data_IF_678902380619
#
_entry.id   IF_678902380619
#
_cell.length_a   1.000
_cell.length_b   1.000
_cell.length_c   1.000
_cell.angle_alpha   90.00
_cell.angle_beta   90.00
_cell.angle_gamma   90.00
#
_symmetry.space_group_name_H-M   'P 1'
#
loop_
_entity.id
_entity.type
_entity.pdbx_description
1 polymer ?
#
# COMPACT_ATOMS: atom_id res chain seq x y z
N UNK A 1 43.86 5.80 12.69
CA UNK A 1 44.17 4.33 13.39
C UNK A 1 42.81 3.48 13.34
N UNK A 2 42.74 2.38 12.03
CA UNK A 2 41.59 1.51 11.59
C UNK A 2 41.88 0.25 12.27
N UNK A 3 41.17 -0.20 13.16
CA UNK A 3 40.67 -1.17 13.61
C UNK A 3 40.31 -2.64 12.58
N UNK A 4 41.21 -3.22 12.94
CA UNK A 4 40.93 -4.88 12.10
C UNK A 4 39.23 -5.80 12.08
N UNK A 5 38.68 -6.33 11.79
CA UNK A 5 37.51 -6.62 11.72
C UNK A 5 37.92 -8.00 12.89
N UNK A 6 39.24 -8.36 12.84
CA UNK A 6 39.50 -9.45 13.75
C UNK A 6 39.69 -9.06 15.35
N UNK A 7 40.10 -7.55 15.39
CA UNK A 7 39.91 -6.50 16.56
C UNK A 7 38.68 -6.24 17.40
N UNK A 8 37.73 -6.54 16.18
CA UNK A 8 36.52 -6.18 16.93
C UNK A 8 36.05 -6.72 17.89
N UNK A 9 35.96 -5.96 19.36
CA UNK A 9 35.15 -6.44 20.80
C UNK A 9 33.68 -5.83 20.65
N UNK A 10 33.21 -5.79 21.73
CA UNK A 10 31.58 -5.32 21.87
C UNK A 10 31.97 -3.38 21.89
N UNK A 11 33.00 -2.99 22.77
CA UNK A 11 32.76 -1.79 22.34
C UNK A 11 32.85 -0.72 20.97
N UNK A 12 33.12 -1.86 20.19
CA UNK A 12 32.84 -1.06 18.64
C UNK A 12 31.28 -1.10 17.86
N UNK A 13 30.67 -2.48 18.59
CA UNK A 13 29.31 -2.37 18.12
C UNK A 13 28.21 -1.25 18.73
N UNK A 14 27.77 -0.58 18.12
CA UNK A 14 26.75 0.11 17.87
C UNK A 14 25.42 -0.56 18.67
N UNK A 15 24.99 0.25 19.55
CA UNK A 15 23.54 -0.19 20.11
C UNK A 15 22.35 0.34 19.30
N UNK A 16 21.20 -0.19 19.46
CA UNK A 16 19.92 0.22 18.70
C UNK A 16 18.46 -0.85 19.52
N UNK A 17 17.89 -0.10 20.01
CA UNK A 17 16.05 -0.49 20.64
C UNK A 17 15.65 -0.95 19.89
N UNK A 18 15.54 -0.50 18.75
CA UNK A 18 14.56 -1.12 17.49
C UNK A 18 14.97 -1.13 16.23
N UNK A 19 15.54 -2.19 15.66
CA UNK A 19 15.80 -2.67 14.07
C UNK A 19 14.60 -2.71 13.01
N UNK A 20 14.31 -1.98 11.96
CA UNK A 20 13.00 -2.53 11.49
C UNK A 20 13.66 -2.57 9.72
N UNK A 21 13.70 -4.10 9.26
CA UNK A 21 14.65 -4.00 7.59
C UNK A 21 13.24 -4.44 6.60
N UNK A 22 13.15 -3.37 5.86
CA UNK A 22 11.93 -3.24 4.67
C UNK A 22 12.77 -4.08 3.61
N UNK A 23 12.24 -4.15 2.34
CA UNK A 23 12.34 -4.37 1.28
C UNK A 23 13.37 -3.88 0.40
N UNK A 24 12.93 -2.10 0.92
CA UNK A 24 13.64 -1.08 0.18
C UNK A 24 14.84 -0.13 1.41
N UNK A 25 14.38 -0.30 2.63
CA UNK A 25 14.70 0.82 3.18
C UNK A 25 14.80 0.18 5.07
N UNK A 26 16.23 0.59 5.88
CA UNK A 26 15.84 0.13 7.30
C UNK A 26 16.16 1.63 7.93
N UNK A 27 15.32 1.02 8.73
CA UNK A 27 15.41 2.01 10.30
C UNK A 27 15.61 1.44 11.41
N UNK A 28 16.57 2.24 11.89
CA UNK A 28 17.25 2.50 13.01
C UNK A 28 17.33 2.86 14.27
N UNK A 29 15.91 2.59 15.26
CA UNK A 29 15.89 3.36 16.34
C UNK A 29 16.55 3.31 17.08
N UNK A 30 17.42 4.45 17.75
CA UNK A 30 17.92 4.42 19.20
C UNK A 30 17.14 4.76 20.73
N UNK A 31 17.69 4.67 21.56
CA UNK A 31 17.43 5.34 23.19
C UNK A 31 17.33 6.64 23.07
N UNK A 32 18.46 7.64 22.67
CA UNK A 32 18.90 8.98 22.64
C UNK A 32 19.73 9.18 22.75
N UNK A 33 20.64 7.82 23.48
CA UNK A 33 22.01 8.05 24.09
C UNK A 33 22.84 8.90 22.93
N UNK A 34 22.99 8.74 22.10
CA UNK A 34 23.98 9.23 21.12
C UNK A 34 23.35 11.07 20.45
N UNK A 35 22.53 11.53 20.95
CA UNK A 35 21.74 12.81 20.67
C UNK A 35 22.97 13.81 20.05
N UNK A 36 23.80 14.00 21.24
CA UNK A 36 24.35 14.90 21.16
C UNK A 36 25.68 14.18 19.82
N UNK A 37 26.31 13.28 19.92
CA UNK A 37 26.92 12.95 18.96
C UNK A 37 26.86 13.58 17.65
N UNK A 38 25.17 13.08 17.31
CA UNK A 38 24.14 13.51 16.02
C UNK A 38 24.21 14.87 15.69
N UNK A 39 24.20 15.59 16.94
CA UNK A 39 24.04 17.07 16.76
C UNK A 39 25.26 17.56 16.29
N UNK A 40 26.32 17.71 16.93
CA UNK A 40 27.68 17.44 16.44
C UNK A 40 28.17 17.17 15.02
N UNK A 41 27.76 15.65 14.63
CA UNK A 41 28.20 15.32 13.45
C UNK A 41 26.85 16.04 12.43
N UNK A 42 26.10 16.72 12.50
CA UNK A 42 25.01 17.78 11.85
C UNK A 42 25.79 18.85 11.54
N UNK A 43 26.14 19.17 12.81
CA UNK A 43 27.07 21.14 12.79
C UNK A 43 28.26 20.97 11.62
N UNK A 44 29.01 19.54 11.71
CA UNK A 44 30.02 19.61 10.92
C UNK A 44 29.24 19.75 9.71
N UNK A 45 28.39 18.81 9.20
CA UNK A 45 28.12 18.53 7.63
C UNK A 45 27.73 19.49 6.69
N UNK A 46 27.11 20.57 7.97
CA UNK A 46 26.23 21.86 7.61
C UNK A 46 27.50 22.98 7.16
N UNK A 47 28.53 23.39 7.98
CA UNK A 47 29.78 23.59 7.33
C UNK A 47 30.81 22.91 6.17
N UNK A 48 30.32 21.49 5.87
CA UNK A 48 30.93 21.35 4.60
C UNK A 48 29.91 21.82 3.67
N UNK A 49 28.67 21.59 3.65
CA UNK A 49 27.81 22.28 2.67
C UNK A 49 28.47 24.06 2.34
N UNK A 50 28.30 24.52 3.40
CA UNK A 50 28.57 26.26 3.14
C UNK A 50 30.32 26.04 2.33
N UNK A 51 30.84 25.29 2.86
CA UNK A 51 32.52 25.40 1.90
C UNK A 51 32.52 24.88 0.73
N UNK A 52 31.30 24.10 0.59
CA UNK A 52 31.30 23.04 -1.10
C UNK A 52 30.73 23.51 -2.35
N UNK A 53 31.70 23.98 -3.10
CA UNK A 53 30.94 24.73 -4.38
C UNK A 53 30.36 23.45 -5.43
N UNK A 54 30.49 22.82 -5.56
CA UNK A 54 29.62 21.60 -6.85
C UNK A 54 27.43 21.30 -6.04
N UNK A 55 27.24 21.95 -6.70
CA UNK A 55 25.89 21.36 -6.45
C UNK A 55 24.85 20.26 -6.33
N UNK A 56 25.94 19.22 -6.79
CA UNK A 56 25.66 17.53 -6.48
C UNK A 56 26.11 17.08 -5.13
N UNK A 57 27.27 17.88 -4.78
CA UNK A 57 27.81 17.67 -3.26
C UNK A 57 26.53 18.07 -2.11
N UNK A 58 26.32 19.35 -2.56
CA UNK A 58 25.12 19.89 -1.48
C UNK A 58 24.04 19.47 -1.34
N UNK A 59 23.74 18.88 -2.74
CA UNK A 59 22.45 17.30 -2.37
C UNK A 59 22.33 16.51 -1.92
N UNK A 60 23.62 15.90 -1.66
CA UNK A 60 23.50 14.54 -0.82
C UNK A 60 24.31 14.86 0.26
N UNK A 61 24.78 15.99 0.96
CA UNK A 61 25.23 16.12 1.99
C UNK A 61 23.90 16.79 2.91
N UNK A 62 22.60 17.66 2.06
CA UNK A 62 21.41 17.75 2.36
C UNK A 62 20.42 16.54 2.73
N UNK A 63 20.49 15.61 2.13
CA UNK A 63 19.83 14.28 2.19
C UNK A 63 20.28 13.93 3.44
N UNK A 64 21.55 13.72 3.80
CA UNK A 64 22.16 12.84 4.51
C UNK A 64 21.71 14.07 6.29
N UNK A 65 21.73 15.42 6.12
CA UNK A 65 21.87 16.05 7.13
C UNK A 65 20.12 15.65 7.37
N UNK A 66 19.26 15.99 6.53
CA UNK A 66 17.96 15.49 6.67
C UNK A 66 17.53 14.12 7.43
N UNK A 67 18.31 13.39 6.94
CA UNK A 67 17.99 11.59 7.54
C UNK A 67 18.61 11.75 9.39
N UNK A 68 19.91 12.47 9.28
CA UNK A 68 20.06 12.96 10.82
C UNK A 68 19.46 13.89 11.60
N UNK A 69 18.69 14.88 11.02
CA UNK A 69 18.29 15.68 11.74
C UNK A 69 16.48 15.24 12.10
N UNK A 70 16.38 14.18 10.97
CA UNK A 70 15.54 13.61 11.15
C UNK A 70 14.51 12.67 12.23
N UNK A 71 13.76 13.41 13.09
CA UNK A 71 13.26 12.66 14.45
C UNK A 71 12.56 11.09 14.16
N UNK A 72 12.48 10.23 14.65
CA UNK A 72 12.05 8.78 14.86
C UNK A 72 10.84 9.12 16.05
N UNK A 73 9.55 9.32 15.57
CA UNK A 73 8.02 8.98 16.32
C UNK A 73 8.23 7.73 16.30
N UNK A 74 7.38 7.26 17.23
CA UNK A 74 6.76 5.82 17.67
C UNK A 74 5.89 6.09 18.27
N UNK A 75 4.60 5.53 17.56
CA UNK A 75 3.15 5.29 17.90
C UNK A 75 3.06 4.72 18.12
N UNK A 76 2.22 4.05 19.65
CA UNK A 76 1.84 2.71 20.28
C UNK A 76 0.47 3.11 20.33
N UNK A 77 -0.41 1.86 19.76
CA UNK A 77 -1.62 1.58 19.86
C UNK A 77 -2.14 0.70 20.27
N UNK A 78 -3.00 0.96 21.69
CA UNK A 78 -4.22 0.20 22.38
C UNK A 78 -5.04 -0.11 21.93
N UNK A 79 -5.56 -1.49 22.58
CA UNK A 79 -6.69 -2.08 22.51
C UNK A 79 -7.31 -3.13 22.93
N UNK A 80 -8.46 -3.39 23.31
CA UNK A 80 -9.25 -4.40 24.62
C UNK A 80 -8.84 -5.84 24.18
N UNK A 81 -8.84 -6.04 22.90
CA UNK A 81 -9.21 -7.19 21.94
C UNK A 81 -7.95 -7.85 21.06
N UNK A 82 -7.43 -8.47 21.01
CA UNK A 82 -5.93 -8.86 19.54
C UNK A 82 -6.75 -8.32 18.30
N UNK A 83 -7.88 -8.87 17.94
CA UNK A 83 -8.87 -8.14 16.94
C UNK A 83 -8.51 -6.98 16.36
N UNK A 84 -9.11 -6.14 17.85
CA UNK A 84 -9.43 -4.63 17.69
C UNK A 84 -7.57 -4.25 17.28
N UNK A 85 -6.64 -4.77 18.25
CA UNK A 85 -5.39 -4.32 18.02
C UNK A 85 -4.93 -4.24 16.62
N UNK A 86 -5.27 -5.26 15.82
CA UNK A 86 -5.08 -5.61 14.76
C UNK A 86 -5.86 -4.36 13.59
N UNK A 87 -7.17 -4.50 13.88
CA UNK A 87 -7.56 -3.45 13.42
C UNK A 87 -7.67 -1.89 13.41
N UNK A 88 -7.66 -1.66 14.64
CA UNK A 88 -6.80 -0.30 15.04
C UNK A 88 -5.13 0.29 14.31
N UNK A 89 -4.55 -0.90 14.59
CA UNK A 89 -3.28 -0.55 14.29
C UNK A 89 -3.07 -0.14 12.49
N UNK A 90 -3.98 -1.17 11.54
CA UNK A 90 -3.86 -1.26 10.27
C UNK A 90 -4.79 0.14 9.91
N UNK A 91 -5.42 0.95 10.12
CA UNK A 91 -5.65 2.07 10.64
C UNK A 91 -5.28 3.32 10.17
N UNK A 92 -4.01 3.35 11.58
CA UNK A 92 -3.40 4.00 12.23
C UNK A 92 -2.54 4.10 11.16
N UNK A 93 -1.76 2.65 10.36
CA UNK A 93 -0.71 2.76 9.37
C UNK A 93 -1.63 3.23 8.17
N UNK A 94 -2.77 2.93 7.46
CA UNK A 94 -2.97 3.62 6.52
C UNK A 94 -3.29 5.35 6.63
N UNK A 95 -4.02 5.82 7.81
CA UNK A 95 -4.07 7.16 8.00
C UNK A 95 -2.65 8.19 8.13
N UNK A 96 -1.54 7.61 8.38
CA UNK A 96 -0.10 7.62 8.70
C UNK A 96 0.39 8.14 7.13
N UNK A 97 0.33 6.87 6.54
CA UNK A 97 0.66 6.73 4.97
C UNK A 97 -0.08 7.77 4.14
N UNK A 98 -1.80 7.96 4.11
CA UNK A 98 -2.17 9.01 3.50
C UNK A 98 -2.25 10.33 4.17
N UNK A 99 -1.69 10.48 5.10
CA UNK A 99 -1.18 12.27 5.48
C UNK A 99 0.10 12.17 5.13
N UNK A 100 1.24 11.25 5.00
CA UNK A 100 2.61 11.64 4.27
C UNK A 100 2.38 11.74 2.71
N UNK A 101 1.28 11.33 2.27
CA UNK A 101 1.37 10.93 0.80
C UNK A 101 0.35 12.92 0.66
N UNK A 102 -0.57 13.27 1.28
CA UNK A 102 -0.94 14.59 1.18
C UNK A 102 0.04 15.87 1.38
N UNK A 103 0.65 15.44 2.48
CA UNK A 103 2.16 16.66 2.48
C UNK A 103 2.91 16.35 1.23
N UNK A 104 3.07 15.30 0.47
CA UNK A 104 3.87 15.11 -0.52
C UNK A 104 3.27 15.93 -1.68
N UNK A 105 2.44 16.12 -2.32
CA UNK A 105 1.32 16.18 -3.26
C UNK A 105 0.05 17.00 -3.13
N UNK A 106 0.04 17.35 -1.97
CA UNK A 106 -1.40 17.46 -1.96
C UNK A 106 -2.83 16.92 -1.63
N UNK A 107 -3.65 17.58 -1.83
CA UNK A 107 -5.04 16.75 -1.44
C UNK A 107 -5.99 17.23 -2.56
N UNK A 108 -7.03 16.58 -3.44
CA UNK A 108 -7.71 16.68 -4.31
C UNK A 108 -9.32 16.64 -3.57
N UNK A 109 -10.17 16.71 -4.50
CA UNK A 109 -12.01 16.16 -4.04
C UNK A 109 -11.58 14.58 -4.25
N UNK A 110 -12.19 14.09 -2.76
CA UNK A 110 -12.48 12.54 -2.93
C UNK A 110 -13.82 11.89 -3.46
N UNK A 111 -13.86 10.63 -2.89
CA UNK A 111 -15.29 10.38 -3.44
C UNK A 111 -15.16 9.91 -4.46
N UNK A 112 -14.23 9.23 -4.87
CA UNK A 112 -14.39 9.14 -7.14
C UNK A 112 -14.35 10.43 -8.04
N UNK A 113 -15.04 11.75 -7.12
CA UNK A 113 -15.16 13.00 -7.90
C UNK A 113 -13.87 13.56 -8.57
N UNK A 114 -13.20 13.63 -8.05
CA UNK A 114 -12.07 13.91 -9.38
C UNK A 114 -11.48 13.01 -10.46
N UNK A 115 -11.35 11.90 -10.79
CA UNK A 115 -11.66 11.09 -11.24
C UNK A 115 -12.35 11.19 -12.23
N UNK A 116 -14.22 11.26 -11.73
CA UNK A 116 -15.44 11.91 -12.49
C UNK A 116 -15.03 13.41 -13.19
N UNK A 117 -14.34 14.45 -12.68
CA UNK A 117 -13.95 15.51 -13.09
C UNK A 117 -12.85 15.04 -14.58
N UNK A 118 -11.68 14.61 -13.57
CA UNK A 118 -10.70 14.09 -15.33
C UNK A 118 -11.71 13.72 -16.17
N UNK A 119 -12.11 12.71 -16.42
CA UNK A 119 -13.29 12.07 -17.32
C UNK A 119 -13.52 13.38 -18.48
N UNK A 120 -14.06 14.50 -17.87
CA UNK A 120 -15.01 15.49 -19.20
C UNK A 120 -13.78 16.55 -19.52
N UNK A 121 -12.21 16.21 -19.24
CA UNK A 121 -11.03 16.68 -19.88
C UNK A 121 -10.90 15.88 -20.88
N UNK A 122 -10.58 15.11 -21.26
CA UNK A 122 -10.46 13.64 -22.04
C UNK A 122 -11.27 14.55 -23.55
N UNK A 123 -12.37 14.97 -23.55
CA UNK A 123 -12.99 15.31 -24.86
C UNK A 123 -11.89 16.00 -25.50
N UNK A 124 -11.02 17.48 -24.56
CA UNK A 124 -9.76 17.92 -25.57
C UNK A 124 -8.93 17.05 -25.68
N UNK A 125 -8.43 16.41 -25.21
CA UNK A 125 -7.41 15.72 -25.03
C UNK A 125 -7.49 15.09 -26.68
N UNK A 126 -8.57 13.68 -26.74
CA UNK A 126 -9.41 13.35 -27.66
C UNK A 126 -9.59 14.05 -29.35
N UNK A 127 -9.64 15.02 -29.71
CA UNK A 127 -9.63 16.45 -30.14
C UNK A 127 -8.53 16.35 -30.68
N UNK A 128 -7.63 16.45 -30.05
CA UNK A 128 -5.64 16.07 -30.65
C UNK A 128 -5.50 14.75 -31.08
N UNK A 129 -6.20 13.90 -31.01
CA UNK A 129 -5.76 12.60 -31.54
C UNK A 129 -5.68 12.38 -33.09
N UNK A 130 -5.09 11.72 -33.39
CA UNK A 130 -4.82 11.56 -35.21
C UNK A 130 -5.34 10.30 -35.65
N UNK A 131 -5.54 9.49 -35.24
CA UNK A 131 -6.76 8.11 -35.48
C UNK A 131 -7.48 7.75 -34.52
N UNK A 132 -8.57 7.05 -35.18
CA UNK A 132 -9.93 6.61 -34.87
C UNK A 132 -9.91 5.73 -33.56
N UNK A 133 -8.34 4.74 -33.83
CA UNK A 133 -8.19 3.67 -32.49
C UNK A 133 -7.72 4.29 -31.03
N UNK A 134 -6.87 5.61 -31.43
CA UNK A 134 -6.28 6.48 -30.09
C UNK A 134 -7.78 7.17 -29.35
N UNK A 135 -8.91 7.62 -30.41
CA UNK A 135 -9.76 8.12 -29.88
C UNK A 135 -10.70 7.28 -29.45
N UNK A 136 -10.88 6.02 -29.59
CA UNK A 136 -11.78 5.11 -28.72
C UNK A 136 -10.91 4.74 -27.96
N UNK A 137 -9.85 4.79 -27.55
CA UNK A 137 -8.97 4.01 -26.10
C UNK A 137 -9.13 5.66 -25.52
N UNK A 138 -9.28 6.52 -25.72
CA UNK A 138 -9.83 8.17 -24.96
C UNK A 138 -10.97 7.54 -24.71
N UNK A 139 -12.14 7.49 -25.24
CA UNK A 139 -13.39 7.09 -24.98
C UNK A 139 -13.20 5.76 -23.83
N UNK A 140 -13.12 4.67 -23.75
CA UNK A 140 -12.13 3.73 -22.65
C UNK A 140 -11.91 4.29 -21.28
N UNK A 141 -10.76 5.26 -21.60
CA UNK A 141 -9.96 5.84 -20.64
C UNK A 141 -11.35 6.44 -19.80
N UNK A 142 -12.03 7.25 -20.58
CA UNK A 142 -13.42 8.33 -20.04
C UNK A 142 -14.25 7.12 -19.18
N UNK A 143 -14.61 6.40 -19.54
CA UNK A 143 -15.78 5.70 -18.94
C UNK A 143 -14.92 4.98 -17.95
N UNK A 144 -13.07 4.28 -17.88
CA UNK A 144 -12.85 3.87 -16.62
C UNK A 144 -13.31 4.66 -15.75
N UNK A 145 -12.72 6.28 -15.89
CA UNK A 145 -12.16 7.60 -14.65
C UNK A 145 -14.06 7.51 -13.85
N UNK A 146 -14.92 7.06 -14.70
CA UNK A 146 -16.47 7.06 -14.14
C UNK A 146 -16.69 6.41 -13.28
N UNK A 147 -16.04 5.13 -13.43
CA UNK A 147 -16.74 3.89 -12.49
C UNK A 147 -16.29 3.75 -10.82
N UNK A 148 -15.43 4.42 -10.90
CA UNK A 148 -15.09 4.08 -8.95
C UNK A 148 -16.26 4.93 -8.77
N UNK A 149 -16.62 6.40 -9.29
CA UNK A 149 -17.75 7.33 -8.60
C UNK A 149 -19.40 6.17 -8.45
N UNK A 150 -19.31 5.40 -9.78
CA UNK A 150 -20.59 5.12 -9.97
C UNK A 150 -20.66 3.50 -8.83
N UNK A 151 -19.50 2.75 -8.56
CA UNK A 151 -19.01 1.91 -7.46
C UNK A 151 -19.50 2.43 -6.20
N UNK A 152 -18.96 3.77 -5.78
CA UNK A 152 -18.98 3.98 -4.51
C UNK A 152 -20.78 4.18 -4.39
N UNK A 153 -20.91 5.03 -5.29
CA UNK A 153 -22.76 5.32 -5.23
C UNK A 153 -23.79 4.09 -5.00
N UNK A 154 -23.06 2.77 -5.77
CA UNK A 154 -24.45 1.96 -6.06
C UNK A 154 -24.02 1.13 -4.37
N UNK A 155 -23.03 1.00 -4.16
CA UNK A 155 -22.69 0.64 -2.79
C UNK A 155 -22.90 0.92 -1.74
N UNK A 156 -23.95 2.15 -1.60
CA UNK A 156 -24.28 3.17 -1.09
C UNK A 156 -25.32 2.90 -1.32
N UNK A 157 -25.60 2.48 -1.95
CA UNK A 157 -27.60 2.33 -2.06
C UNK A 157 -27.74 3.21 -3.12
N UNK A 158 -27.73 4.03 -3.97
CA UNK A 158 -27.94 5.22 -4.56
C UNK A 158 -27.64 4.73 -6.21
N UNK A 159 -28.29 5.17 -6.93
CA UNK A 159 -27.81 5.02 -8.51
C UNK A 159 -26.80 5.75 -8.87
N UNK A 160 -25.47 4.67 -9.57
CA UNK A 160 -24.43 5.51 -9.92
C UNK A 160 -24.61 6.77 -10.96
N UNK A 161 -25.57 6.20 -11.66
CA UNK A 161 -25.69 7.21 -13.00
C UNK A 161 -26.44 8.19 -12.38
N UNK A 162 -27.53 8.33 -11.92
CA UNK A 162 -27.71 9.91 -10.94
C UNK A 162 -27.08 10.65 -10.13
N UNK A 163 -25.96 9.63 -9.80
CA UNK A 163 -25.14 10.04 -8.98
C UNK A 163 -24.29 11.05 -9.28
N UNK A 164 -23.86 10.62 -10.81
CA UNK A 164 -23.14 11.70 -11.90
C UNK A 164 -23.53 12.54 -12.31
N UNK A 165 -24.49 12.15 -13.03
CA UNK A 165 -25.39 13.28 -13.68
C UNK A 165 -25.37 14.33 -12.56
N UNK A 166 -25.64 14.34 -11.46
CA UNK A 166 -25.93 15.49 -10.70
C UNK A 166 -24.67 15.86 -10.41
N UNK A 167 -23.83 15.21 -9.84
CA UNK A 167 -22.22 15.90 -9.62
C UNK A 167 -22.24 16.81 -11.15
N UNK A 168 -22.20 16.53 -12.11
CA UNK A 168 -21.52 16.66 -13.51
C UNK A 168 -22.69 18.48 -13.70
N UNK A 169 -24.20 18.36 -13.39
CA UNK A 169 -24.15 19.01 -13.56
C UNK A 169 -24.06 20.34 -12.80
N UNK A 170 -23.16 20.45 -12.02
CA UNK A 170 -22.29 21.44 -11.20
C UNK A 170 -21.01 21.97 -11.27
N UNK A 171 -20.78 22.98 -11.83
CA UNK A 171 -19.02 23.53 -12.05
C UNK A 171 -18.43 23.11 -11.13
N UNK A 172 -18.64 23.43 -9.71
CA UNK A 172 -18.02 23.71 -9.02
C UNK A 172 -16.85 22.38 -8.69
N UNK A 173 -15.74 22.52 -8.26
CA UNK A 173 -14.95 21.77 -8.05
C UNK A 173 -14.90 20.73 -6.42
N UNK A 174 -15.82 21.38 -6.14
CA UNK A 174 -15.63 20.80 -4.80
C UNK A 174 -17.41 19.84 -3.91
N UNK A 175 -17.78 20.05 -5.26
CA UNK A 175 -19.28 19.74 -5.23
C UNK A 175 -19.25 18.19 -5.53
N UNK A 176 -20.01 17.26 -4.92
CA UNK A 176 -19.50 16.12 -4.62
C UNK A 176 -20.96 15.15 -4.19
N UNK A 177 -20.61 13.86 -4.13
CA UNK A 177 -21.98 13.38 -3.75
C UNK A 177 -21.27 12.54 -2.29
N UNK A 178 -21.57 13.35 -1.20
CA UNK A 178 -21.25 12.16 0.07
C UNK A 178 -22.34 10.93 0.29
N UNK A 179 -21.20 9.85 0.21
CA UNK A 179 -21.93 8.53 0.50
C UNK A 179 -22.40 7.89 1.64
N UNK A 180 -21.58 8.62 2.40
CA UNK A 180 -21.88 8.32 3.96
C UNK A 180 -23.02 8.74 4.64
N UNK A 181 -22.67 9.76 4.45
CA UNK A 181 -24.35 10.78 4.67
C UNK A 181 -25.70 11.06 3.46
N UNK A 182 -25.41 10.39 2.25
CA UNK A 182 -26.24 10.42 1.43
C UNK A 182 -27.15 11.39 0.39
N UNK A 183 -26.10 12.71 0.94
CA UNK A 183 -26.11 14.20 0.64
C UNK A 183 -25.32 14.15 -0.49
N UNK A 184 -25.92 15.75 -1.04
CA UNK A 184 -25.12 16.22 -2.48
C UNK A 184 -24.11 17.90 -1.18
N UNK A 185 -23.02 17.84 -1.42
CA UNK A 185 -22.69 19.11 -0.53
C UNK A 185 -21.02 19.02 -1.23
N UNK A 186 -20.54 20.02 -0.69
CA UNK A 186 -18.94 20.83 -0.51
C UNK A 186 -18.02 19.70 0.34
N UNK A 187 -17.18 18.71 -0.55
CA UNK A 187 -16.53 17.11 -0.65
C UNK A 187 -15.37 17.95 0.62
N UNK A 188 -14.52 18.99 0.16
CA UNK A 188 -13.50 20.01 0.96
C UNK A 188 -13.91 19.61 2.17
N UNK A 189 -15.39 20.86 2.03
CA UNK A 189 -15.73 21.53 2.92
C UNK A 189 -16.18 20.27 4.07
N UNK A 190 -16.78 19.35 4.06
CA UNK A 190 -17.06 18.26 4.29
C UNK A 190 -15.84 16.81 5.24
N UNK A 191 -14.65 17.42 4.46
CA UNK A 191 -13.70 16.79 4.76
C UNK A 191 -13.15 15.62 3.81
N UNK A 192 -14.01 14.94 2.93
CA UNK A 192 -13.86 14.08 2.12
C UNK A 192 -12.85 14.40 0.72
N UNK A 193 -11.54 14.05 1.22
CA UNK A 193 -10.47 14.34 0.72
C UNK A 193 -9.66 13.35 0.41
N UNK A 194 -9.09 12.79 -1.12
CA UNK A 194 -8.25 11.95 -1.28
C UNK A 194 -7.17 12.66 -1.31
N UNK A 195 -5.52 12.13 -0.92
CA UNK A 195 -4.32 12.52 -1.32
C UNK A 195 -4.05 12.09 -2.72
N UNK A 196 -3.35 13.76 -3.45
CA UNK A 196 -3.25 13.53 -5.13
C UNK A 196 -2.10 12.53 -5.37
N UNK A 197 -1.08 12.37 -4.86
CA UNK A 197 -0.47 11.17 -4.57
C UNK A 197 -1.05 9.95 -5.30
N UNK A 198 -2.04 9.49 -4.27
CA UNK A 198 -2.83 8.02 -4.67
C UNK A 198 -3.32 8.64 -5.74
N UNK A 199 -4.00 8.82 -5.89
CA UNK A 199 -5.10 9.46 -7.24
C UNK A 199 -4.31 9.15 -8.35
N UNK A 200 -2.97 9.87 -8.48
CA UNK A 200 -2.21 9.62 -9.75
C UNK A 200 -1.48 8.44 -9.75
N UNK A 201 -0.90 7.76 -8.81
CA UNK A 201 -0.03 6.58 -8.70
C UNK A 201 -1.45 5.57 -9.03
N UNK A 202 -2.62 5.53 -8.63
CA UNK A 202 -3.36 5.03 -9.14
C UNK A 202 -4.01 4.66 -10.70
N UNK A 203 -3.91 5.67 -11.57
CA UNK A 203 -4.16 6.03 -12.61
C UNK A 203 -3.13 5.44 -13.29
N UNK A 204 -1.85 5.61 -13.15
CA UNK A 204 -0.53 5.39 -13.72
C UNK A 204 -0.62 4.13 -13.66
N UNK A 205 -0.67 3.53 -12.90
CA UNK A 205 -0.45 2.06 -12.55
C UNK A 205 -1.23 1.35 -13.53
N UNK A 206 -2.56 1.78 -13.26
CA UNK A 206 -3.61 1.02 -13.91
C UNK A 206 -3.64 1.50 -15.16
N UNK A 207 -3.18 2.27 -15.87
CA UNK A 207 -2.96 2.32 -17.00
C UNK A 207 -1.88 1.45 -17.64
N UNK A 208 -0.64 1.39 -16.69
CA UNK A 208 0.63 0.36 -17.55
C UNK A 208 0.08 -1.07 -17.30
N UNK A 209 -0.47 -1.44 -16.27
CA UNK A 209 -1.12 -2.96 -16.13
C UNK A 209 -1.71 -3.17 -17.27
N UNK A 210 -3.04 -2.18 -17.70
CA UNK A 210 -3.92 -2.63 -18.80
C UNK A 210 -3.29 -2.54 -19.95
N UNK A 211 -2.18 -1.50 -20.28
CA UNK A 211 -1.29 -1.35 -21.59
C UNK A 211 -0.66 -3.15 -21.67
N UNK A 212 0.07 -3.47 -20.46
CA UNK A 212 0.36 -4.66 -20.85
C UNK A 212 -0.81 -5.84 -21.10
N UNK A 213 -1.73 -6.09 -20.42
CA UNK A 213 -2.53 -7.06 -20.77
C UNK A 213 -3.46 -6.76 -22.00
N UNK A 214 -3.84 -5.35 -22.57
CA UNK A 214 -3.95 -5.43 -23.98
C UNK A 214 -3.07 -5.77 -24.75
N UNK A 215 -1.79 -5.68 -24.46
CA UNK A 215 -1.01 -6.11 -25.66
C UNK A 215 -0.86 -7.19 -25.50
N UNK A 216 -0.84 -8.42 -24.67
CA UNK A 216 -0.98 -9.57 -24.39
C UNK A 216 -1.26 -10.56 -25.47
N UNK A 217 -1.37 -10.97 -26.15
CA UNK A 217 -1.64 -12.19 -27.05
C UNK A 217 -1.89 -13.63 -26.82
N UNK A 218 -0.52 -13.43 -26.14
CA UNK A 218 -0.27 -15.19 -25.79
C UNK A 218 0.40 -15.11 -24.48
N UNK A 219 -0.80 -15.81 -23.42
CA UNK A 219 -0.49 -16.56 -22.06
C UNK A 219 0.07 -17.97 -21.57
N UNK A 220 1.08 -18.36 -21.47
CA UNK A 220 1.71 -19.19 -21.08
C UNK A 220 1.31 -19.87 -19.87
N UNK A 221 0.82 -20.96 -19.27
CA UNK A 221 0.65 -21.29 -18.08
C UNK A 221 1.60 -23.01 -18.03
N UNK A 222 1.55 -23.25 -16.48
CA UNK A 222 2.27 -24.34 -16.45
C UNK A 222 1.07 -25.46 -15.94
N UNK A 223 0.97 -26.53 -16.84
CA UNK A 223 -0.04 -27.44 -16.54
C UNK A 223 0.35 -27.98 -15.24
N UNK A 224 -1.14 -28.35 -14.88
CA UNK A 224 -1.22 -29.35 -13.24
C UNK A 224 -0.17 -30.79 -13.90
N UNK A 225 0.65 -31.07 -13.31
CA UNK A 225 1.01 -32.31 -13.38
C UNK A 225 -0.16 -33.19 -13.03
N UNK A 226 -0.24 -34.30 -13.19
CA UNK A 226 -1.40 -35.88 -12.67
C UNK A 226 -0.41 -36.39 -11.22
N UNK A 227 -0.90 -36.11 -10.28
CA UNK A 227 -0.13 -36.37 -9.30
C UNK A 227 -0.68 -38.42 -9.84
N UNK A 228 0.08 -39.41 -9.62
CA UNK A 228 -0.18 -40.46 -9.95
C UNK A 228 -1.40 -40.74 -8.68
N UNK A 229 -1.97 -41.29 -9.03
CA UNK A 229 -3.17 -42.10 -8.05
C UNK A 229 -2.42 -43.39 -7.46
N UNK A 230 -2.58 -43.21 -6.07
CA UNK A 230 -2.05 -43.66 -5.48
C UNK A 230 -2.90 -45.36 -5.45
N UNK A 231 -3.07 -45.91 -6.18
CA UNK A 231 -3.65 -47.10 -5.87
C UNK A 231 -3.01 -48.07 -4.91
N UNK A 232 -3.99 -47.70 -3.88
CA UNK A 232 -3.36 -49.24 -2.46
C UNK A 232 -3.48 -50.26 -2.96
N UNK A 233 -2.43 -50.73 -2.64
CA UNK A 233 -2.15 -52.28 -2.95
C UNK A 233 -3.59 -52.96 -2.28
N UNK A 234 -4.28 -53.89 -3.17
CA UNK A 234 -5.39 -55.11 -2.53
C UNK A 234 -4.88 -55.07 -1.50
N UNK A 235 -6.17 -55.12 -0.74
CA UNK A 235 -5.46 -55.99 1.16
C UNK A 235 -5.46 -57.53 0.71
N UNK A 236 -4.60 -57.97 1.65
CA UNK A 236 -4.93 -59.28 1.75
C UNK A 236 -5.99 -60.17 2.28
N UNK A 237 -6.74 -61.19 1.31
CA UNK A 237 -7.54 -62.17 2.00
C UNK A 237 -7.43 -61.85 4.06
N UNK A 238 -8.50 -61.72 4.40
CA UNK A 238 -8.52 -61.90 6.16
C UNK A 238 -8.71 -63.16 6.79
N UNK A 239 -7.04 -63.68 6.63
CA UNK A 239 -7.18 -64.84 7.60
C UNK A 239 -8.17 -65.09 8.76
N UNK A 240 -9.30 -66.11 8.64
CA UNK A 240 -9.86 -66.40 9.99
C UNK A 240 -8.92 -66.36 11.16
N UNK A 241 -9.31 -65.74 12.02
CA UNK A 241 -8.97 -65.33 13.44
C UNK A 241 -9.25 -66.75 13.91
N UNK A 242 -8.41 -67.56 14.33
CA UNK A 242 -9.02 -68.64 15.22
C UNK A 242 -9.73 -68.36 16.64
N UNK A 243 -10.24 -69.05 16.92
CA UNK A 243 -11.39 -68.26 18.01
C UNK A 243 -10.09 -68.17 19.09
N UNK A 244 -10.47 -67.45 19.92
CA UNK A 244 -10.06 -67.29 21.37
C UNK A 244 -9.98 -68.33 22.37
N UNK A 245 -9.27 -68.81 23.26
CA UNK A 245 -9.75 -69.87 23.91
C UNK A 245 -10.75 -68.90 25.11
N UNK A 246 -11.68 -69.74 25.87
CA UNK A 246 -12.66 -69.38 26.83
C UNK A 246 -11.94 -68.72 27.91
N UNK A 247 -11.94 -67.76 28.68
CA UNK A 247 -11.70 -66.83 29.71
C UNK A 247 -12.15 -68.40 30.79
N UNK A 248 -11.10 -68.84 31.66
CA UNK A 248 -11.92 -69.35 32.72
C UNK A 248 -12.08 -68.06 33.94
N UNK A 249 -13.62 -68.60 34.65
CA UNK A 249 -13.52 -67.47 35.74
C UNK A 249 -13.76 -68.75 36.64
N UNK A 250 -12.60 -68.48 37.58
CA UNK A 250 -13.02 -69.19 38.80
C UNK A 250 -12.01 -68.58 40.12
N UNK A 251 -12.74 -67.85 40.49
CA UNK A 251 -12.36 -66.94 41.76
C UNK A 251 -13.27 -67.55 43.13
N UNK A 252 -12.30 -68.00 43.70
CA UNK A 252 -13.07 -69.00 45.31
C UNK A 252 -13.12 -70.50 45.02
N UNK A 253 -12.97 -71.40 46.34
CA UNK A 253 -12.38 -70.69 47.08
C UNK A 253 -10.97 -71.93 46.78
#
# INVERSE_FOLDING_TARGET
>A
MGYTLEEAGKEFLGSASKVIVKKDSTLIVTDGSTLHAVEKRVAQIKGQVENSKETYQKKILGERIARLSGAIAIIQVGAQTVIELKDKKLRIEDALNATMAAIEEGVVVGGGCSLLRLSQKIDIIKESLDNLEQKIGADIFKHALSYPTTLIANNAGMSGKFVIEKVLSNDNASYGYNAANGCYEDLMASGILDPSKVVRCCIEHSAVVAKSFLTSDVVIVEAQESKPVRVRPPMPPRNLIPPMPASVSGIRV
#
